data_IF_005119953717
#
_entry.id   IF_005119953717
#
_cell.length_a   1.000
_cell.length_b   1.000
_cell.length_c   1.000
_cell.angle_alpha   90.00
_cell.angle_beta   90.00
_cell.angle_gamma   90.00
#
_symmetry.space_group_name_H-M   'P 1'
#
loop_
_entity.id
_entity.type
_entity.pdbx_description
1 polymer ?
#
# COMPACT_ATOMS: atom_id res chain seq x y z
N UNK A 1 -21.50 -19.42 -7.86
CA UNK A 1 -21.16 -19.90 -6.91
C UNK A 1 -19.75 -19.35 -6.72
N UNK A 2 -19.29 -18.40 -5.96
CA UNK A 2 -18.22 -17.44 -5.48
C UNK A 2 -17.25 -17.93 -4.91
N UNK A 3 -16.72 -18.47 -5.88
CA UNK A 3 -15.24 -19.90 -4.90
C UNK A 3 -14.60 -18.22 -4.45
N UNK A 4 -14.08 -17.30 -5.05
CA UNK A 4 -12.85 -16.50 -4.75
C UNK A 4 -12.73 -16.00 -3.63
N UNK A 5 -14.37 -15.57 -3.80
CA UNK A 5 -14.91 -14.49 -2.14
C UNK A 5 -14.94 -15.78 -0.86
N UNK A 6 -15.27 -16.74 -1.31
CA UNK A 6 -15.01 -18.00 -0.20
C UNK A 6 -14.03 -18.43 0.59
N UNK A 7 -12.82 -18.63 -0.63
CA UNK A 7 -11.51 -18.49 -0.69
C UNK A 7 -10.81 -17.79 0.39
N UNK A 8 -11.01 -16.41 -0.24
CA UNK A 8 -10.43 -15.22 0.50
C UNK A 8 -10.44 -14.82 2.12
N UNK A 9 -12.38 -14.79 2.33
CA UNK A 9 -12.84 -15.17 3.09
C UNK A 9 -12.24 -15.99 4.40
N UNK A 10 -11.76 -17.25 3.95
CA UNK A 10 -11.24 -18.02 4.96
C UNK A 10 -9.63 -17.88 4.99
N UNK A 11 -9.10 -17.35 4.58
CA UNK A 11 -7.95 -16.57 4.47
C UNK A 11 -7.90 -15.08 5.20
N UNK A 12 -8.59 -14.39 5.49
CA UNK A 12 -8.85 -12.86 6.07
C UNK A 12 -9.03 -13.51 7.32
N UNK A 13 -9.90 -14.50 7.79
CA UNK A 13 -10.22 -14.92 9.13
C UNK A 13 -9.14 -15.59 9.86
N UNK A 14 -8.66 -16.44 8.98
CA UNK A 14 -6.99 -16.86 9.49
C UNK A 14 -6.21 -15.42 9.83
N UNK A 15 -5.71 -14.52 8.73
CA UNK A 15 -4.94 -13.54 9.35
C UNK A 15 -5.70 -12.83 10.55
N UNK A 16 -7.03 -12.49 10.56
CA UNK A 16 -7.39 -11.37 11.78
C UNK A 16 -7.53 -12.81 12.99
N UNK A 17 -7.08 -13.68 13.00
CA UNK A 17 -6.99 -14.63 14.19
C UNK A 17 -5.30 -14.65 14.31
N UNK A 18 -4.51 -14.22 13.83
CA UNK A 18 -2.79 -14.73 13.79
C UNK A 18 -2.54 -13.33 14.52
N UNK A 19 -3.32 -12.15 13.74
CA UNK A 19 -3.22 -10.62 14.08
C UNK A 19 -3.28 -10.44 15.79
N UNK A 20 -4.33 -11.49 16.08
CA UNK A 20 -4.88 -11.70 17.76
C UNK A 20 -4.21 -12.12 18.45
N UNK A 21 -2.89 -12.95 18.35
CA UNK A 21 -1.88 -13.52 18.55
C UNK A 21 -2.15 -15.14 18.85
N UNK A 22 -3.30 -15.33 18.40
CA UNK A 22 -3.78 -16.49 18.35
C UNK A 22 -2.53 -17.92 17.35
N UNK A 23 -2.60 -18.56 18.07
CA UNK A 23 -0.77 -19.79 17.55
C UNK A 23 -0.15 -19.29 17.71
N UNK A 24 0.18 -18.19 18.26
CA UNK A 24 1.47 -17.31 18.59
C UNK A 24 2.12 -16.41 17.42
N UNK A 25 0.53 -16.31 16.52
CA UNK A 25 1.03 -15.56 15.37
C UNK A 25 0.73 -13.89 15.37
N UNK A 26 1.18 -13.12 14.78
CA UNK A 26 1.48 -11.57 14.82
C UNK A 26 0.66 -10.85 13.30
N UNK A 27 1.47 -9.51 13.60
CA UNK A 27 0.62 -8.48 12.10
C UNK A 27 1.61 -9.20 10.89
N UNK A 28 3.17 -10.12 11.28
CA UNK A 28 4.10 -10.40 10.15
C UNK A 28 3.30 -11.04 9.02
N UNK A 29 2.62 -12.53 10.03
CA UNK A 29 1.84 -13.72 9.38
C UNK A 29 0.50 -13.39 8.56
N UNK A 30 -0.33 -12.49 9.38
CA UNK A 30 -1.35 -12.11 9.04
C UNK A 30 -1.21 -10.92 7.49
N UNK A 31 0.04 -10.37 7.73
CA UNK A 31 0.00 -9.41 6.26
C UNK A 31 1.04 -10.38 5.15
N UNK A 32 1.64 -11.31 5.30
CA UNK A 32 2.10 -12.30 4.64
C UNK A 32 0.67 -13.21 3.67
N UNK A 33 0.05 -13.70 4.60
CA UNK A 33 -1.15 -14.11 4.11
C UNK A 33 -1.99 -13.09 3.24
N UNK A 34 -2.31 -11.86 3.61
CA UNK A 34 -2.84 -11.09 2.82
C UNK A 34 -2.43 -10.76 1.39
N UNK A 35 -1.48 -10.27 1.43
CA UNK A 35 -0.38 -10.13 0.83
C UNK A 35 -0.38 -11.94 -0.30
N UNK A 36 -0.25 -12.42 0.04
CA UNK A 36 -0.39 -13.54 -1.15
C UNK A 36 -1.14 -13.81 -1.25
N UNK A 37 -2.70 -13.43 -0.75
CA UNK A 37 -3.81 -13.65 -1.63
C UNK A 37 -3.97 -12.56 -2.49
N UNK A 38 -3.74 -11.30 -2.19
CA UNK A 38 -3.91 -10.18 -3.39
C UNK A 38 -2.55 -10.76 -4.46
N UNK A 39 -1.31 -11.08 -4.45
CA UNK A 39 -0.90 -11.82 -5.07
C UNK A 39 -1.33 -13.28 -6.10
N UNK A 40 -1.84 -13.89 -5.50
CA UNK A 40 -2.44 -15.27 -6.29
C UNK A 40 -4.11 -14.51 -7.18
N UNK A 41 -4.66 -13.49 -6.35
CA UNK A 41 -5.53 -12.61 -7.29
C UNK A 41 -4.91 -12.00 -8.71
N UNK A 42 -3.96 -11.36 -8.36
CA UNK A 42 -3.26 -10.88 -9.34
C UNK A 42 -2.73 -11.94 -10.40
N UNK A 43 -2.32 -13.35 -9.85
CA UNK A 43 -1.45 -13.89 -11.19
C UNK A 43 -2.45 -14.71 -11.83
N UNK A 44 -3.74 -15.16 -11.36
CA UNK A 44 -4.96 -15.01 -11.68
C UNK A 44 -5.82 -14.34 -13.37
N UNK A 45 -5.05 -13.12 -12.91
CA UNK A 45 -6.13 -12.47 -13.74
C UNK A 45 -4.47 -12.35 -14.96
N UNK A 46 -3.25 -11.98 -14.82
CA UNK A 46 -2.47 -11.21 -15.49
C UNK A 46 -1.31 -12.84 -14.93
N UNK A 47 -1.26 -13.98 -16.16
CA UNK A 47 -0.36 -15.09 -15.25
C UNK A 47 1.25 -14.90 -16.01
N UNK A 48 1.81 -15.25 -15.32
CA UNK A 48 3.57 -15.21 -15.94
C UNK A 48 4.60 -14.87 -14.93
N UNK A 49 6.03 -14.59 -15.10
CA UNK A 49 6.57 -14.53 -14.43
C UNK A 49 7.23 -12.93 -14.65
N UNK A 50 8.50 -12.84 -13.72
CA UNK A 50 8.84 -11.62 -13.58
C UNK A 50 7.99 -9.99 -14.18
N UNK A 51 6.28 -10.14 -13.20
CA UNK A 51 5.47 -8.72 -13.41
C UNK A 51 5.20 -8.81 -12.20
N UNK A 52 5.44 -9.57 -11.15
CA UNK A 52 4.90 -9.72 -9.74
C UNK A 52 4.56 -8.11 -9.27
N UNK A 53 5.50 -7.18 -8.95
CA UNK A 53 5.15 -5.72 -8.63
C UNK A 53 3.96 -5.37 -9.57
N UNK A 54 4.36 -5.38 -10.96
CA UNK A 54 3.45 -4.59 -11.81
C UNK A 54 2.01 -5.02 -11.55
N UNK A 55 1.77 -6.53 -11.59
CA UNK A 55 0.47 -7.16 -11.85
C UNK A 55 -0.20 -6.61 -9.93
N UNK A 56 0.65 -6.92 -9.47
CA UNK A 56 0.07 -7.05 -7.41
C UNK A 56 -0.34 -5.09 -7.56
N UNK A 57 0.28 -4.17 -8.24
CA UNK A 57 -0.27 -2.96 -8.59
C UNK A 57 -1.70 -2.91 -8.68
N UNK A 58 -1.31 -2.91 -10.16
CA UNK A 58 -2.37 -3.07 -11.23
C UNK A 58 -3.92 -3.62 -10.82
N UNK A 59 -3.22 -4.85 -10.14
CA UNK A 59 -4.64 -5.31 -9.44
C UNK A 59 -5.72 -4.39 -8.30
N UNK A 60 -4.48 -3.80 -7.62
CA UNK A 60 -5.33 -2.45 -6.82
C UNK A 60 -5.61 -1.55 -7.89
N UNK A 61 -4.34 -1.00 -8.60
CA UNK A 61 -5.36 0.13 -8.89
C UNK A 61 -6.77 0.02 -9.59
N UNK A 62 -6.94 -1.37 -10.23
CA UNK A 62 -8.58 -1.65 -11.51
C UNK A 62 -9.35 -1.46 -10.57
N UNK A 63 -9.16 -2.65 -9.32
CA UNK A 63 -10.36 -2.84 -8.36
C UNK A 63 -10.45 -1.90 -7.12
N UNK A 64 -9.39 -1.42 -6.80
CA UNK A 64 -9.51 -0.82 -5.51
C UNK A 64 -8.68 0.89 -5.65
N UNK A 65 -9.44 1.79 -6.15
CA UNK A 65 -8.61 2.95 -6.59
C UNK A 65 -8.29 3.90 -5.62
N UNK A 66 -8.90 3.43 -4.41
CA UNK A 66 -8.11 4.26 -3.15
C UNK A 66 -6.66 4.06 -3.07
N UNK A 67 -6.59 2.67 -3.23
CA UNK A 67 -5.27 2.03 -3.11
C UNK A 67 -4.33 2.85 -3.41
N UNK A 68 -4.57 3.80 -4.59
CA UNK A 68 -3.48 4.76 -6.01
C UNK A 68 -3.02 5.79 -4.84
N UNK A 69 -3.94 6.56 -3.80
CA UNK A 69 -3.87 7.64 -2.90
C UNK A 69 -1.85 7.60 -2.67
N UNK A 70 -1.28 8.58 -2.57
CA UNK A 70 0.22 8.70 -2.44
C UNK A 70 0.36 8.95 -0.87
N UNK A 71 1.18 8.26 -0.41
CA UNK A 71 1.89 8.56 0.41
C UNK A 71 2.85 9.57 0.81
N UNK A 72 2.04 10.73 1.92
CA UNK A 72 2.92 12.26 1.75
C UNK A 72 3.95 12.11 2.84
N UNK A 73 3.58 11.59 3.89
CA UNK A 73 4.76 11.98 4.76
C UNK A 73 6.19 11.04 4.12
N UNK A 74 5.97 9.54 3.70
CA UNK A 74 6.92 8.76 3.10
C UNK A 74 7.48 9.25 1.81
N UNK A 75 6.41 10.17 0.57
CA UNK A 75 7.58 10.69 -0.30
C UNK A 75 8.19 12.06 0.51
N UNK A 76 7.08 12.53 1.35
CA UNK A 76 8.37 14.21 1.64
C UNK A 76 9.58 13.50 2.13
N UNK A 77 9.62 12.76 2.88
CA UNK A 77 11.18 12.17 3.23
C UNK A 77 11.79 11.68 2.38
N UNK A 78 11.64 10.79 1.37
CA UNK A 78 12.25 10.64 0.58
C UNK A 78 12.86 11.51 -0.42
N UNK A 79 12.13 12.74 -0.95
CA UNK A 79 12.26 13.68 -1.40
C UNK A 79 13.59 14.97 -0.52
N UNK A 80 13.43 15.25 0.71
CA UNK A 80 14.52 15.34 1.22
C UNK A 80 15.47 14.59 1.69
N UNK A 81 15.68 13.38 0.70
CA UNK A 81 16.77 12.51 1.16
C UNK A 81 17.58 12.34 -0.40
N UNK A 82 17.09 13.36 -1.50
CA UNK A 82 17.19 13.04 -3.03
C UNK A 82 17.36 14.52 -3.78
N UNK A 83 17.80 15.35 -2.70
CA UNK A 83 18.20 16.50 -3.16
C UNK A 83 16.88 17.72 -3.53
N UNK A 84 15.65 17.22 -3.45
CA UNK A 84 14.85 17.67 -3.70
C UNK A 84 13.95 18.32 -2.92
N UNK A 85 14.80 19.54 -2.13
CA UNK A 85 14.64 19.51 -0.68
C UNK A 85 13.57 20.63 -0.78
N UNK A 86 13.54 21.52 -2.02
CA UNK A 86 12.02 22.70 -2.23
C UNK A 86 10.45 21.99 -2.05
N UNK A 87 10.42 20.76 -2.89
CA UNK A 87 9.45 20.33 -3.22
C UNK A 87 9.02 18.94 -1.67
N UNK A 88 9.72 18.80 -0.71
CA UNK A 88 9.95 18.32 0.09
C UNK A 88 9.64 19.37 1.18
N UNK A 89 10.02 20.82 1.20
CA UNK A 89 9.33 21.43 2.31
C UNK A 89 7.82 21.87 1.74
N UNK A 90 7.67 22.39 0.56
CA UNK A 90 6.75 22.67 0.22
C UNK A 90 5.61 21.82 0.62
N UNK A 91 5.48 20.50 0.39
CA UNK A 91 4.56 19.26 0.76
C UNK A 91 4.93 19.36 2.78
N UNK A 92 5.82 19.50 3.29
CA UNK A 92 5.57 19.42 4.73
C UNK A 92 5.25 20.70 5.82
N UNK A 93 5.54 22.22 5.05
CA UNK A 93 4.62 23.13 5.15
C UNK A 93 2.99 22.95 5.54
N UNK A 94 2.87 22.56 4.38
CA UNK A 94 0.88 22.28 3.49
C UNK A 94 0.30 21.12 4.42
N UNK A 95 1.24 19.47 4.97
CA UNK A 95 0.42 18.65 5.40
C UNK A 95 1.09 17.95 7.09
N UNK A 96 2.26 18.02 6.69
CA UNK A 96 3.38 17.38 7.61
C UNK A 96 3.80 18.52 8.63
N UNK A 97 3.20 19.68 9.66
CA UNK A 97 3.40 20.44 10.45
C UNK A 97 3.95 19.31 11.65
N UNK A 98 4.86 19.04 12.23
CA UNK A 98 5.03 18.40 12.82
C UNK A 98 5.07 18.18 14.37
N UNK A 99 4.06 17.77 14.99
CA UNK A 99 3.55 17.72 16.01
C UNK A 99 4.13 16.05 16.64
N UNK A 100 4.91 16.03 17.91
CA UNK A 100 5.08 14.75 18.23
C UNK A 100 3.81 13.69 18.59
N UNK A 101 3.04 14.21 19.23
CA UNK A 101 2.00 13.99 20.02
C UNK A 101 0.95 13.35 18.82
N UNK A 102 1.07 14.31 17.44
CA UNK A 102 -0.38 14.16 16.76
C UNK A 102 -0.10 12.77 16.15
N UNK A 103 -1.18 12.09 16.24
CA UNK A 103 -1.72 10.71 14.90
C UNK A 103 -2.05 11.24 13.92
N UNK A 104 -1.46 10.58 13.07
CA UNK A 104 -1.87 10.79 11.12
C UNK A 104 -2.44 9.78 10.71
N UNK A 105 -3.40 9.85 10.13
CA UNK A 105 -4.18 8.91 9.28
C UNK A 105 -3.82 9.21 8.00
N UNK A 106 -4.20 8.49 7.15
CA UNK A 106 -4.00 8.36 5.29
C UNK A 106 -5.12 9.54 5.06
N UNK A 107 -6.35 9.58 5.50
CA UNK A 107 -7.04 10.28 5.08
C UNK A 107 -7.02 11.87 5.52
N UNK A 108 -6.19 11.83 6.49
CA UNK A 108 -6.38 13.34 7.13
C UNK A 108 -4.73 13.79 6.04
N UNK A 109 -3.85 13.41 5.80
CA UNK A 109 -2.80 13.54 5.01
C UNK A 109 -2.57 13.28 3.89
N UNK A 110 -2.81 11.98 2.98
CA UNK A 110 -2.24 11.15 1.78
C UNK A 110 -3.41 11.81 0.72
N UNK A 111 -2.97 12.14 -0.50
CA UNK A 111 -3.43 12.71 -1.61
C UNK A 111 -3.52 11.95 -2.83
N UNK A 112 -4.19 12.63 -3.95
CA UNK A 112 -4.48 11.28 -4.91
C UNK A 112 -3.24 12.14 -5.90
N UNK A 113 -2.59 11.44 -6.74
CA UNK A 113 -1.78 11.57 -7.93
C UNK A 113 -1.75 13.45 -8.52
N UNK A 114 -2.71 13.54 -8.79
CA UNK A 114 -3.18 15.10 -9.31
C UNK A 114 -2.84 16.28 -8.76
N UNK A 115 -3.08 15.85 -7.30
CA UNK A 115 -3.15 16.70 -6.07
C UNK A 115 -1.33 16.94 -5.57
N UNK A 116 -0.97 15.77 -5.67
CA UNK A 116 0.95 15.80 -5.64
C UNK A 116 1.55 16.77 -6.63
N UNK A 117 0.97 16.14 -7.94
CA UNK A 117 1.65 16.98 -9.58
C UNK A 117 1.52 18.57 -9.22
N UNK A 118 0.36 18.97 -8.96
CA UNK A 118 0.07 20.07 -8.87
C UNK A 118 1.06 20.79 -7.89
N UNK A 119 1.12 20.05 -6.95
CA UNK A 119 2.12 20.41 -5.50
C UNK A 119 3.85 20.62 -6.15
N UNK A 120 3.80 19.50 -6.41
CA UNK A 120 5.42 19.47 -7.22
C UNK A 120 5.96 18.94 -8.46
N UNK A 121 5.56 20.03 -9.29
CA UNK A 121 5.67 19.93 -10.79
C UNK A 121 6.87 19.34 -11.24
N UNK A 122 7.64 19.37 -10.55
CA UNK A 122 8.55 18.43 -11.07
C UNK A 122 9.23 17.30 -10.81
N UNK A 123 8.65 16.72 -10.74
CA UNK A 123 8.03 15.11 -9.97
C UNK A 123 7.40 14.47 -10.41
N UNK A 124 8.75 13.32 -11.40
CA UNK A 124 7.97 12.41 -12.16
C UNK A 124 6.51 11.80 -11.82
N UNK A 125 6.01 11.66 -12.85
CA UNK A 125 4.98 10.66 -12.05
C UNK A 125 5.24 9.46 -11.84
N UNK A 126 6.14 8.73 -12.38
CA UNK A 126 6.71 7.71 -12.20
C UNK A 126 7.36 7.64 -10.52
N UNK A 127 7.80 8.23 -10.26
CA UNK A 127 8.53 8.26 -8.84
C UNK A 127 7.24 8.80 -7.74
N UNK A 128 6.05 9.62 -8.08
CA UNK A 128 4.97 9.85 -7.20
C UNK A 128 4.18 8.25 -6.96
N UNK A 129 4.18 7.97 -8.30
CA UNK A 129 3.51 6.04 -8.10
C UNK A 129 4.21 5.15 -7.11
N UNK A 130 5.65 5.17 -7.08
CA UNK A 130 6.36 4.04 -6.18
C UNK A 130 6.14 4.80 -4.40
N UNK A 131 5.37 5.81 -4.27
CA UNK A 131 4.76 6.35 -2.89
C UNK A 131 3.23 6.00 -3.26
N UNK A 132 2.28 5.62 -4.05
CA UNK A 132 1.00 5.21 -4.00
C UNK A 132 1.10 3.71 -2.64
N UNK A 133 0.02 3.42 -1.52
CA UNK A 133 -0.14 2.88 -0.89
C UNK A 133 -0.02 0.89 -1.59
N UNK A 134 -0.63 1.44 -2.89
CA UNK A 134 -0.51 0.11 -3.82
C UNK A 134 1.25 -0.47 -3.93
N UNK A 135 1.88 0.20 -4.34
CA UNK A 135 3.57 -0.20 -4.45
C UNK A 135 4.08 0.07 -2.82
N UNK A 136 3.61 0.58 -1.71
CA UNK A 136 4.40 0.58 -0.30
C UNK A 136 3.67 -0.62 -0.01
N UNK A 137 2.53 -1.29 -0.29
CA UNK A 137 2.41 -2.35 0.26
C UNK A 137 3.15 -3.58 -0.32
N UNK A 138 3.26 -3.45 -1.73
CA UNK A 138 4.22 -4.38 -2.21
C UNK A 138 5.33 -4.86 -1.72
N UNK A 139 5.93 -3.45 -1.52
CA UNK A 139 7.60 -3.33 -1.78
C UNK A 139 7.94 -2.97 -0.47
N UNK A 140 6.80 -2.16 0.61
CA UNK A 140 7.80 -2.41 2.08
C UNK A 140 7.27 -3.63 2.91
N UNK A 141 5.91 -3.95 2.38
CA UNK A 141 5.22 -5.21 3.01
C UNK A 141 5.41 -6.18 2.35
N UNK A 142 4.79 -6.81 1.25
CA UNK A 142 5.06 -8.11 0.85
C UNK A 142 6.44 -8.67 0.98
N UNK A 143 7.05 -7.40 -0.12
CA UNK A 143 8.62 -8.07 -0.74
C UNK A 143 9.29 -7.78 0.74
N UNK A 144 9.36 -6.94 1.48
CA UNK A 144 10.24 -7.07 3.10
C UNK A 144 10.09 -8.07 3.67
N UNK A 145 8.35 -8.92 4.03
CA UNK A 145 8.61 -10.33 4.21
C UNK A 145 9.05 -11.36 3.62
N UNK A 146 8.87 -11.55 2.25
CA UNK A 146 9.56 -12.54 1.53
C UNK A 146 10.32 -12.22 1.61
N UNK A 147 11.36 -11.98 1.48
CA UNK A 147 13.02 -11.44 1.47
C UNK A 147 13.76 -11.09 2.19
N UNK A 148 13.59 -10.10 3.68
CA UNK A 148 14.36 -9.49 4.62
C UNK A 148 13.50 -10.24 6.02
N UNK A 149 12.25 -11.00 6.11
CA UNK A 149 11.71 -11.45 6.98
C UNK A 149 11.29 -10.56 8.48
N UNK A 150 10.66 -9.21 7.42
CA UNK A 150 10.77 -7.96 8.09
C UNK A 150 10.06 -6.76 7.37
N UNK A 151 9.18 -5.59 7.83
CA UNK A 151 8.61 -4.53 7.06
C UNK A 151 10.10 -4.04 6.24
N UNK A 152 9.79 -3.29 5.44
CA UNK A 152 10.56 -2.53 4.92
C UNK A 152 11.05 -1.18 5.64
N UNK A 153 11.89 -0.30 5.21
CA UNK A 153 12.42 1.04 5.82
C UNK A 153 11.36 1.90 6.00
N UNK A 154 10.44 1.88 4.80
CA UNK A 154 9.54 2.87 5.25
C UNK A 154 7.99 2.50 6.06
N UNK A 155 7.52 1.19 6.14
CA UNK A 155 6.69 0.41 6.88
C UNK A 155 7.02 0.39 8.32
N UNK A 156 6.04 0.20 9.26
CA UNK A 156 5.90 0.23 10.98
C UNK A 156 4.48 -1.32 11.03
N UNK A 157 5.58 -2.45 11.21
CA UNK A 157 4.07 -3.37 11.74
C UNK A 157 3.51 -2.91 13.18
N UNK A 158 3.73 -2.39 13.74
CA UNK A 158 3.29 -1.76 14.81
C UNK A 158 1.96 -0.34 14.59
N UNK A 159 0.95 -0.17 14.81
CA UNK A 159 0.04 1.09 14.95
C UNK A 159 0.22 1.67 16.22
N UNK A 160 0.27 3.35 15.79
CA UNK A 160 -0.01 3.82 17.04
C UNK A 160 -1.15 3.99 17.34
N UNK A 161 -2.07 3.94 16.32
CA UNK A 161 -3.23 3.99 16.67
C UNK A 161 -4.15 3.44 15.40
N UNK A 162 -5.45 2.74 16.02
CA UNK A 162 -6.86 2.15 14.96
C UNK A 162 -7.70 2.90 14.59
N UNK A 163 -7.72 3.47 13.42
CA UNK A 163 -8.66 4.32 12.35
C UNK A 163 -9.68 3.47 12.04
N UNK A 164 -10.54 3.18 12.16
CA UNK A 164 -11.83 2.28 11.58
C UNK A 164 -12.12 3.11 10.00
N UNK A 165 -11.56 4.34 9.92
CA UNK A 165 -11.90 4.96 8.28
C UNK A 165 -10.93 5.31 7.46
N UNK A 166 -9.51 4.42 7.89
CA UNK A 166 -8.13 4.91 7.25
C UNK A 166 -7.56 3.40 6.84
N UNK A 167 -7.09 3.00 5.40
CA UNK A 167 -6.48 2.01 5.12
C UNK A 167 -5.26 2.24 5.99
N UNK A 168 -4.60 3.49 6.10
CA UNK A 168 -3.14 3.48 6.43
C UNK A 168 -3.13 4.46 7.87
N UNK A 169 -2.18 3.99 8.80
CA UNK A 169 -1.81 5.21 9.61
C UNK A 169 -0.30 5.57 9.89
N UNK A 170 -0.01 5.95 11.00
CA UNK A 170 1.86 6.95 10.17
C UNK A 170 2.09 6.50 11.92
N UNK A 171 3.57 6.19 11.73
CA UNK A 171 3.72 6.02 13.39
C UNK A 171 5.12 6.99 13.17
N UNK A 172 5.22 7.29 14.80
CA UNK A 172 6.44 8.73 14.48
C UNK A 172 7.99 7.80 14.94
N UNK A 173 8.80 8.28 14.31
CA UNK A 173 10.30 7.90 14.15
C UNK A 173 11.13 9.03 14.64
N UNK A 174 10.98 8.90 16.28
CA UNK A 174 11.67 9.66 16.70
C UNK A 174 13.29 9.69 17.15
N UNK A 175 13.80 8.36 16.90
CA UNK A 175 15.23 7.86 17.01
C UNK A 175 15.98 8.30 16.05
N UNK A 176 15.87 8.62 15.02
CA UNK A 176 16.60 9.02 13.94
C UNK A 176 16.67 10.61 13.58
N UNK A 177 18.00 11.16 13.42
CA UNK A 177 18.11 12.48 13.52
C UNK A 177 16.97 13.49 12.56
N UNK A 178 16.65 12.43 11.84
CA UNK A 178 15.88 12.92 10.65
C UNK A 178 14.74 12.08 10.86
N UNK A 179 13.96 13.25 12.02
CA UNK A 179 12.53 12.65 12.27
C UNK A 179 11.65 12.42 10.81
N UNK A 180 11.21 11.22 10.63
CA UNK A 180 10.09 10.71 9.88
C UNK A 180 9.03 9.85 10.33
N UNK A 181 8.11 10.12 9.33
CA UNK A 181 6.51 9.16 9.77
C UNK A 181 6.95 7.93 8.86
N UNK A 182 6.68 6.26 9.32
CA UNK A 182 6.71 5.34 8.76
C UNK A 182 5.43 4.86 8.48
N UNK A 183 4.75 4.30 7.31
CA UNK A 183 3.59 4.27 6.89
C UNK A 183 3.00 2.51 7.79
N UNK A 184 1.69 2.51 8.35
CA UNK A 184 1.77 1.12 8.90
C UNK A 184 -0.06 0.93 7.94
N UNK A 185 -0.25 -0.33 7.29
CA UNK A 185 -0.88 -1.10 7.04
C UNK A 185 -2.24 -1.71 7.58
N UNK A 186 -3.40 -1.10 8.10
CA UNK A 186 -4.25 -1.87 8.85
C UNK A 186 -4.95 -3.33 8.58
N UNK A 187 -4.67 -4.67 9.61
CA UNK A 187 -4.79 -5.61 8.57
C UNK A 187 -6.17 -5.93 8.18
N UNK A 188 -6.82 -5.53 8.89
CA UNK A 188 -8.39 -5.61 8.76
C UNK A 188 -9.10 -4.87 7.36
N UNK A 189 -8.31 -3.82 7.00
CA UNK A 189 -8.71 -2.80 6.15
C UNK A 189 -7.65 -3.60 4.89
N UNK A 190 -6.65 -4.48 4.85
CA UNK A 190 -6.50 -4.72 4.02
C UNK A 190 -7.02 -6.28 3.55
N UNK A 191 -8.10 -6.59 4.96
CA UNK A 191 -8.49 -8.05 4.66
C UNK A 191 -10.19 -7.36 3.78
N UNK A 192 -10.33 -5.72 3.92
CA UNK A 192 -11.44 -5.94 3.67
C UNK A 192 -11.29 -5.42 2.04
N UNK A 193 -9.91 -4.52 1.67
CA UNK A 193 -9.52 -4.91 0.48
C UNK A 193 -9.52 -6.08 -0.88
N UNK A 194 -8.67 -7.09 0.20
CA UNK A 194 -8.99 -8.93 -0.76
C UNK A 194 -10.18 -9.17 -0.82
N UNK A 195 -11.38 -9.26 -0.06
CA UNK A 195 -12.41 -9.14 -0.30
C UNK A 195 -13.12 -8.60 -1.41
N UNK A 196 -13.04 -7.38 -1.45
CA UNK A 196 -13.19 -6.32 -2.51
C UNK A 196 -13.17 -6.83 -3.81
N UNK A 197 -11.93 -7.34 -3.95
CA UNK A 197 -10.77 -7.55 -5.20
C UNK A 197 -11.88 -8.79 -6.03
N UNK A 198 -12.04 -9.87 -4.57
CA UNK A 198 -12.00 -11.39 -4.68
C UNK A 198 -13.51 -11.28 -5.49
N UNK A 199 -14.20 -10.84 -4.75
CA UNK A 199 -15.77 -10.46 -4.96
C UNK A 199 -15.91 -9.68 -6.27
N UNK A 200 -15.02 -8.65 -6.90
CA UNK A 200 -15.16 -8.08 -8.44
C UNK A 200 -14.23 -8.95 -9.36
N UNK A 201 -13.85 -10.09 -8.85
CA UNK A 201 -12.65 -10.98 -10.09
C UNK A 201 -14.50 -12.09 -9.92
N UNK A 202 -15.02 -12.43 -9.04
CA UNK A 202 -16.19 -13.58 -9.09
C UNK A 202 -17.48 -12.94 -10.11
N UNK A 203 -17.74 -11.58 -9.98
CA UNK A 203 -18.48 -10.73 -11.07
C UNK A 203 -17.66 -10.93 -12.33
N UNK A 204 -16.94 -11.21 -12.66
CA UNK A 204 -16.35 -11.42 -14.06
C UNK A 204 -16.73 -12.61 -15.00
N UNK A 205 -17.67 -12.13 -16.24
CA UNK A 205 -18.32 -13.26 -17.08
C UNK A 205 -17.65 -13.11 -18.03
N UNK A 206 -16.95 -14.70 -17.97
CA UNK A 206 -16.11 -15.32 -19.36
C UNK A 206 -14.66 -15.66 -18.27
N UNK A 207 -13.39 -15.47 -19.61
CA UNK A 207 -12.61 -15.47 -18.68
C UNK A 207 -11.89 -14.59 -18.49
N UNK A 208 -11.13 -15.07 -16.76
CA UNK A 208 -10.58 -14.30 -15.64
C UNK A 208 -9.35 -13.47 -16.48
N UNK A 209 -8.74 -14.58 -17.08
CA UNK A 209 -7.35 -13.92 -17.81
C UNK A 209 -7.47 -12.46 -18.71
N UNK A 210 -7.08 -11.75 -18.36
CA UNK A 210 -6.91 -10.39 -19.03
C UNK A 210 -5.95 -10.61 -20.21
N UNK A 211 -6.27 -9.32 -21.13
CA UNK A 211 -4.84 -9.11 -21.79
C UNK A 211 -3.66 -8.38 -21.00
N UNK A 212 -2.23 -8.88 -20.93
CA UNK A 212 -1.27 -7.44 -20.28
C UNK A 212 -1.29 -6.25 -20.55
N UNK A 213 -1.74 -5.21 -19.43
CA UNK A 213 -1.31 -3.98 -20.26
C UNK A 213 -0.01 -3.91 -21.38
N UNK A 214 0.01 -2.88 -21.86
CA UNK A 214 1.24 -2.04 -22.61
C UNK A 214 2.19 -2.02 -21.59
N UNK A 215 1.96 -0.96 -20.76
CA UNK A 215 2.46 -0.30 -19.62
C UNK A 215 1.86 -0.52 -18.27
N UNK A 216 2.38 -1.45 -17.08
CA UNK A 216 1.76 -0.77 -16.15
C UNK A 216 1.79 0.24 -15.52
N UNK A 217 0.56 0.60 -14.50
CA UNK A 217 0.36 1.44 -13.95
C UNK A 217 2.13 2.60 -13.24
N UNK A 218 2.38 1.31 -12.17
CA UNK A 218 3.49 1.90 -11.97
C UNK A 218 5.02 2.44 -12.75
N UNK A 219 4.85 1.92 -13.57
CA UNK A 219 5.72 2.18 -14.69
C UNK A 219 5.38 4.03 -15.25
N UNK A 220 4.23 4.32 -15.42
CA UNK A 220 4.16 5.63 -15.25
C UNK A 220 4.26 6.46 -17.32
N UNK A 221 3.17 6.09 -18.31
CA UNK A 221 3.23 7.03 -19.24
C UNK A 221 2.64 8.28 -18.71
N UNK A 222 3.00 9.30 -19.36
CA UNK A 222 2.54 11.11 -18.95
C UNK A 222 1.85 10.46 -20.17
N UNK A 223 0.61 10.25 -20.01
CA UNK A 223 -0.80 10.54 -20.63
C UNK A 223 -1.04 12.15 -21.16
#
# INVERSE_FOLDING_TARGET
MNRRSNWVSKKIEIALNLDRGECGGSYDDAMLILCTVLGALAAEIWPGKGNDNGRFVELLKVYIPRATKISIPVLAWHLKNTNKAHEAEQISQDYLKFDQTQWLTGSMVDRTEDEVLKMCGSISVQEIRRFSYANLLYKEVRNGYAHEYQVGKKAEPWSMFKDPNSLVTYCNRTTDPQRHRNIHFQIDKVGELSMEVAQAIDEVVGTIEQAKPKTWWIKGLNQ
#
